data_IF_974455019853
#
_entry.id   IF_974455019853
#
_cell.length_a   1.000
_cell.length_b   1.000
_cell.length_c   1.000
_cell.angle_alpha   90.00
_cell.angle_beta   90.00
_cell.angle_gamma   90.00
#
_symmetry.space_group_name_H-M   'P 1'
#
loop_
_entity.id
_entity.type
_entity.pdbx_description
1 polymer ?
#
# COMPACT_ATOMS: atom_id res chain seq x y z
N UNK A 1 17.15 1.54 -0.65
CA UNK A 1 16.89 0.46 0.14
C UNK A 1 16.95 -1.05 -0.14
N UNK A 2 17.24 -0.70 -1.83
CA UNK A 2 17.29 -2.02 -2.69
C UNK A 2 15.98 -3.05 -2.69
N UNK A 3 14.92 -2.61 -2.96
CA UNK A 3 13.13 -2.86 -3.17
C UNK A 3 13.50 -3.31 -4.80
N UNK A 4 12.51 -4.26 -4.93
CA UNK A 4 11.87 -4.45 -6.04
C UNK A 4 10.69 -3.83 -6.34
N UNK A 5 10.60 -3.27 -7.15
CA UNK A 5 9.82 -2.72 -7.94
C UNK A 5 8.43 -3.49 -8.48
N UNK A 6 8.33 -4.66 -8.68
CA UNK A 6 7.78 -5.57 -9.84
C UNK A 6 6.68 -6.25 -8.75
N UNK A 7 6.82 -6.33 -7.47
CA UNK A 7 5.45 -6.54 -6.61
C UNK A 7 5.19 -5.41 -5.98
N UNK A 8 4.09 -5.32 -5.75
CA UNK A 8 3.98 -4.11 -4.75
C UNK A 8 2.03 -3.90 -4.15
N UNK A 9 1.67 -3.02 -3.86
CA UNK A 9 0.21 -2.46 -3.53
C UNK A 9 -0.34 -3.19 -4.90
N UNK A 10 0.02 -2.22 -5.77
CA UNK A 10 -0.46 -2.71 -7.44
C UNK A 10 -0.99 -4.18 -6.78
N UNK A 11 0.04 -5.29 -7.42
CA UNK A 11 -0.14 -6.53 -7.38
C UNK A 11 -1.09 -7.32 -6.72
N UNK A 12 -1.01 -6.95 -4.71
CA UNK A 12 -1.72 -7.11 -4.05
C UNK A 12 -3.01 -6.80 -4.32
N UNK A 13 -3.42 -5.60 -4.37
CA UNK A 13 -5.03 -4.84 -5.03
C UNK A 13 -5.56 -5.99 -6.06
N UNK A 14 -4.56 -5.99 -7.08
CA UNK A 14 -5.34 -7.14 -8.46
C UNK A 14 -5.01 -8.59 -7.64
N UNK A 15 -4.97 -9.06 -6.62
CA UNK A 15 -4.72 -10.34 -6.44
C UNK A 15 -3.76 -10.94 -7.15
N UNK A 16 -2.60 -10.41 -7.45
CA UNK A 16 -0.98 -10.88 -8.40
C UNK A 16 -0.53 -11.31 -7.48
N UNK A 17 -0.44 -10.73 -6.18
CA UNK A 17 0.41 -11.13 -5.05
C UNK A 17 -0.35 -10.94 -3.63
N UNK A 18 0.19 -11.79 -2.92
CA UNK A 18 -0.05 -12.01 -1.28
C UNK A 18 0.27 -10.81 -0.54
N UNK A 19 0.40 -10.22 0.43
CA UNK A 19 0.33 -8.71 1.62
C UNK A 19 2.17 -9.52 1.41
N UNK A 20 2.57 -10.69 2.11
CA UNK A 20 3.63 -11.78 2.46
C UNK A 20 4.70 -11.69 1.06
N UNK A 21 4.10 -11.71 0.34
CA UNK A 21 5.14 -11.91 -0.94
C UNK A 21 5.51 -10.54 -1.21
N UNK A 22 4.91 -9.22 -1.39
CA UNK A 22 5.12 -8.14 -1.23
C UNK A 22 6.19 -7.31 -0.53
N UNK A 23 5.56 -7.72 0.62
CA UNK A 23 6.14 -7.04 1.80
C UNK A 23 8.11 -7.00 2.09
N UNK A 24 8.92 -6.57 1.90
CA UNK A 24 10.18 -6.08 1.55
C UNK A 24 10.93 -5.82 3.19
N UNK A 25 11.35 -6.26 3.88
CA UNK A 25 12.62 -5.90 4.78
C UNK A 25 13.42 -5.23 4.15
N UNK A 26 13.94 -4.35 4.93
CA UNK A 26 15.16 -3.36 4.81
C UNK A 26 16.19 -3.93 5.62
N UNK A 27 17.39 -3.62 5.20
CA UNK A 27 18.60 -3.07 5.72
C UNK A 27 18.34 -2.55 7.48
N UNK A 28 17.10 -1.88 7.24
CA UNK A 28 17.44 -1.12 8.79
C UNK A 28 16.11 -1.79 9.71
N UNK A 29 16.54 -2.47 10.73
CA UNK A 29 15.72 -3.25 11.85
C UNK A 29 14.43 -2.12 12.32
N UNK A 30 13.25 -3.35 11.79
CA UNK A 30 12.00 -2.52 12.32
C UNK A 30 11.13 -1.72 11.14
N UNK A 31 11.75 -1.83 9.94
CA UNK A 31 11.46 -1.70 8.40
C UNK A 31 11.00 -2.04 7.18
N UNK A 32 10.12 -2.31 7.54
CA UNK A 32 9.42 -2.84 6.25
C UNK A 32 8.75 -2.51 5.35
N UNK A 33 9.08 -2.73 4.02
CA UNK A 33 8.07 -1.88 2.87
C UNK A 33 7.27 -2.39 1.42
N UNK A 34 6.47 -1.90 1.68
CA UNK A 34 5.50 -2.19 0.65
C UNK A 34 5.93 -1.47 -0.59
N UNK A 35 6.12 -1.67 -1.47
CA UNK A 35 6.87 -0.57 -2.75
C UNK A 35 5.19 -0.39 -3.37
N UNK A 36 4.91 0.12 -4.24
CA UNK A 36 3.79 1.02 -5.41
C UNK A 36 3.48 -0.85 -6.05
N UNK A 37 4.26 -1.48 -6.70
CA UNK A 37 4.26 -2.18 -7.60
C UNK A 37 4.08 -1.43 -9.20
N UNK A 38 3.99 -2.21 -10.37
CA UNK A 38 3.33 -2.09 -11.59
C UNK A 38 2.38 -0.33 -11.59
N UNK A 39 2.62 0.18 -12.44
CA UNK A 39 1.12 1.30 -12.38
C UNK A 39 0.23 0.97 -13.19
N UNK A 40 -0.59 0.52 -12.50
CA UNK A 40 -2.00 0.34 -12.55
C UNK A 40 -2.76 1.22 -13.75
N UNK A 41 -3.66 0.59 -14.71
CA UNK A 41 -4.47 1.66 -15.55
C UNK A 41 -4.86 2.76 -15.04
N UNK A 42 -5.84 2.45 -13.82
CA UNK A 42 -6.85 3.50 -12.79
C UNK A 42 -6.31 3.22 -11.84
N UNK A 43 -5.32 4.35 -10.92
CA UNK A 43 -4.52 4.21 -9.91
C UNK A 43 -5.75 4.65 -9.00
N UNK A 44 -6.47 5.79 -8.94
CA UNK A 44 -7.41 6.35 -7.97
C UNK A 44 -8.49 5.17 -7.60
N UNK A 45 -9.03 4.40 -8.49
CA UNK A 45 -10.04 3.87 -8.48
C UNK A 45 -9.43 2.41 -7.64
N UNK A 46 -8.49 1.97 -7.88
CA UNK A 46 -7.59 1.13 -7.26
C UNK A 46 -7.39 1.29 -5.86
N UNK A 47 -7.38 2.53 -5.46
CA UNK A 47 -6.62 3.04 -4.06
C UNK A 47 -8.23 3.62 -3.26
N UNK A 48 -8.68 3.41 -4.04
CA UNK A 48 -10.71 3.94 -3.20
C UNK A 48 -11.37 2.49 -3.40
N UNK A 49 -11.10 1.37 -3.72
CA UNK A 49 -11.23 0.00 -3.81
C UNK A 49 -11.17 -0.54 -2.58
N UNK A 50 -12.61 -1.21 -1.87
CA UNK A 50 -12.13 -2.55 -1.09
C UNK A 50 -11.40 -2.92 -0.17
N UNK A 51 -10.33 -3.44 -1.54
CA UNK A 51 -9.11 -4.29 -1.20
C UNK A 51 -8.52 -3.45 -0.44
N UNK A 52 -7.61 -1.81 -1.20
CA UNK A 52 -7.19 -1.12 -0.55
C UNK A 52 -7.46 -1.24 0.63
N UNK A 53 -8.59 -0.77 1.14
CA UNK A 53 -9.03 -0.77 2.30
C UNK A 53 -9.16 -2.13 3.34
N UNK A 54 -9.52 -3.09 2.40
CA UNK A 54 -9.01 -3.94 3.56
C UNK A 54 -7.12 -4.60 4.06
N UNK A 55 -6.72 -4.24 2.55
CA UNK A 55 -4.82 -4.40 3.13
C UNK A 55 -4.48 -3.23 4.04
N UNK A 56 -5.05 -2.04 3.97
CA UNK A 56 -4.71 -1.34 5.05
C UNK A 56 -5.14 -1.32 6.46
N UNK A 57 -5.93 -2.17 6.92
CA UNK A 57 -6.82 -2.44 8.00
C UNK A 57 -5.21 -3.34 8.64
N UNK A 58 -5.58 -5.20 7.65
CA UNK A 58 -4.55 -5.45 7.82
C UNK A 58 -3.06 -5.02 8.16
N UNK A 59 -2.17 -4.09 7.57
CA UNK A 59 -1.24 -3.92 7.83
C UNK A 59 -0.95 -2.84 9.26
N UNK A 60 -2.54 -2.08 9.38
CA UNK A 60 -2.60 -1.57 10.65
C UNK A 60 -2.94 -2.37 11.65
N UNK A 61 -3.29 -3.68 11.67
CA UNK A 61 -3.13 -4.69 12.88
C UNK A 61 -1.57 -5.70 12.97
N UNK A 62 -0.75 -5.48 12.06
CA UNK A 62 0.65 -6.17 11.97
C UNK A 62 1.46 -5.08 12.38
N UNK A 63 1.27 -3.56 11.65
CA UNK A 63 2.74 -2.80 12.36
C UNK A 63 1.92 -1.43 13.26
N UNK A 64 3.15 -1.49 14.33
CA UNK A 64 2.86 -0.45 15.25
C UNK A 64 2.82 0.94 14.19
N UNK A 65 3.39 1.20 13.04
CA UNK A 65 3.25 2.47 12.73
C UNK A 65 3.12 1.91 11.19
N UNK A 66 2.07 2.34 10.72
CA UNK A 66 2.00 2.42 8.91
C UNK A 66 1.65 3.94 8.34
N UNK A 67 2.94 4.20 7.24
CA UNK A 67 3.41 5.40 7.16
C UNK A 67 2.81 5.07 5.56
N UNK A 68 2.19 5.92 4.64
CA UNK A 68 1.83 5.96 3.20
C UNK A 68 2.26 7.15 2.62
N UNK A 69 3.18 6.73 1.78
CA UNK A 69 3.92 7.88 0.61
C UNK A 69 2.86 7.89 -0.49
N UNK A 70 2.02 9.12 -0.41
CA UNK A 70 0.94 9.37 -1.55
C UNK A 70 0.97 11.04 -2.05
N UNK A 71 1.08 11.07 -3.31
CA UNK A 71 1.21 12.07 -3.92
C UNK A 71 0.54 13.44 -3.66
N UNK A 72 0.35 14.54 -3.44
CA UNK A 72 -0.05 15.52 -2.89
C UNK A 72 -1.80 15.28 -3.47
N UNK A 73 -3.08 14.90 -2.77
CA UNK A 73 -3.94 14.67 -3.26
C UNK A 73 -4.58 15.75 -4.13
N UNK A 74 -4.80 15.37 -5.01
CA UNK A 74 -5.56 16.38 -6.17
C UNK A 74 -7.04 15.81 -5.75
N UNK A 75 -7.34 16.69 -4.81
CA UNK A 75 -8.83 17.32 -4.10
C UNK A 75 -9.17 16.19 -3.08
N UNK A 76 -9.19 16.41 -1.93
CA UNK A 76 -10.11 16.76 -0.82
C UNK A 76 -10.29 15.05 -0.37
N UNK A 77 -10.56 14.36 -1.03
CA UNK A 77 -11.06 12.74 -0.53
C UNK A 77 -10.59 11.68 -0.09
N UNK A 78 -9.65 11.36 -0.17
CA UNK A 78 -9.04 10.08 0.45
C UNK A 78 -8.30 10.23 1.26
N UNK A 79 -7.46 10.98 2.19
CA UNK A 79 -7.42 11.18 3.51
C UNK A 79 -8.13 11.05 4.50
N UNK A 80 -9.76 11.25 3.73
CA UNK A 80 -10.62 11.53 5.10
C UNK A 80 -11.59 9.91 4.79
N UNK A 81 -11.23 9.06 3.71
CA UNK A 81 -12.01 8.24 3.58
C UNK A 81 -10.91 7.01 4.36
N UNK A 82 -9.12 7.47 4.43
CA UNK A 82 -8.60 6.60 5.16
C UNK A 82 -8.27 6.27 6.45
N UNK A 83 -8.68 7.85 6.84
CA UNK A 83 -9.24 8.16 8.68
C UNK A 83 -10.15 7.62 9.18
N UNK A 84 -11.32 7.51 7.93
CA UNK A 84 -12.92 7.33 9.10
C UNK A 84 -12.64 5.81 9.40
N UNK A 85 -11.88 5.02 9.22
CA UNK A 85 -11.89 3.62 8.98
C UNK A 85 -10.82 2.66 9.66
#
# INVERSE_FOLDING_TARGET
LDLVGSVGFSTVLSGAATPAEALQKTRFAGLTVLTSGPIPPNPSELLGSQSARRLLAELRATFDYVIVDSTPLLAVTDAAILAAG
#
